data_IF_979158085625
#
_entry.id   IF_979158085625
#
_cell.length_a   1.000
_cell.length_b   1.000
_cell.length_c   1.000
_cell.angle_alpha   90.00
_cell.angle_beta   90.00
_cell.angle_gamma   90.00
#
_symmetry.space_group_name_H-M   'P 1'
#
loop_
_entity.id
_entity.type
_entity.pdbx_description
1 polymer ?
#
# COMPACT_ATOMS: atom_id res chain seq x y z
N UNK A 1 19.08 34.57 -17.46
CA UNK A 1 19.05 32.91 -17.12
C UNK A 1 18.52 32.78 -16.13
N UNK A 2 17.26 32.37 -16.01
CA UNK A 2 16.54 32.40 -14.71
C UNK A 2 16.92 31.91 -13.70
N UNK A 3 16.96 32.38 -13.00
CA UNK A 3 17.38 31.60 -11.35
C UNK A 3 16.66 30.13 -10.82
N UNK A 4 17.61 29.05 -11.02
CA UNK A 4 17.04 28.29 -10.22
C UNK A 4 16.64 28.59 -8.63
N UNK A 5 15.77 28.43 -8.35
CA UNK A 5 15.43 29.30 -7.13
C UNK A 5 15.50 26.97 -6.46
N UNK A 6 17.02 26.91 -5.31
CA UNK A 6 16.86 25.87 -5.38
C UNK A 6 16.07 25.80 -3.88
N UNK A 7 14.97 25.09 -3.59
CA UNK A 7 14.12 25.56 -2.51
C UNK A 7 15.10 24.39 -1.89
N UNK A 8 15.08 24.84 -0.75
CA UNK A 8 15.65 23.47 0.51
C UNK A 8 14.81 22.63 0.48
N UNK A 9 15.14 21.45 -0.26
CA UNK A 9 14.32 19.97 -0.34
C UNK A 9 14.19 20.03 1.58
N UNK A 10 12.96 20.17 1.96
CA UNK A 10 13.02 19.65 3.49
C UNK A 10 13.72 18.37 3.60
N UNK A 11 14.63 18.60 4.44
CA UNK A 11 15.34 17.49 4.94
C UNK A 11 14.87 15.75 5.35
N UNK A 12 14.67 15.46 4.06
CA UNK A 12 13.31 14.30 4.83
C UNK A 12 13.36 13.46 6.00
N UNK A 13 12.65 14.10 7.08
CA UNK A 13 12.96 13.31 7.92
C UNK A 13 12.32 11.84 7.87
N UNK A 14 11.98 11.42 7.42
CA UNK A 14 11.20 10.05 7.05
C UNK A 14 12.68 9.84 6.35
N UNK A 15 12.92 9.79 5.62
CA UNK A 15 14.21 9.89 4.59
C UNK A 15 15.50 8.82 5.68
N UNK A 16 15.86 9.68 6.79
CA UNK A 16 16.55 9.48 7.85
C UNK A 16 16.10 8.74 8.76
N UNK A 17 14.81 8.29 9.69
CA UNK A 17 13.90 7.46 10.11
C UNK A 17 14.58 5.64 9.34
N UNK A 18 13.93 5.73 8.21
CA UNK A 18 14.00 4.79 7.45
C UNK A 18 15.23 4.22 7.07
N UNK A 19 16.32 5.27 6.98
CA UNK A 19 17.86 4.66 6.49
C UNK A 19 18.32 4.17 8.04
N UNK A 20 18.10 5.04 9.16
CA UNK A 20 18.28 4.05 10.42
C UNK A 20 17.90 2.83 10.51
N UNK A 21 16.72 2.81 10.55
CA UNK A 21 15.77 0.95 10.42
C UNK A 21 16.51 0.20 9.27
N UNK A 22 16.39 0.57 7.75
CA UNK A 22 17.07 0.14 7.06
C UNK A 22 18.73 -0.73 7.63
N UNK A 23 19.51 0.03 8.01
CA UNK A 23 20.93 -0.08 8.90
C UNK A 23 20.63 -0.96 9.83
N UNK A 24 19.41 -1.27 10.90
CA UNK A 24 19.62 -1.77 11.85
C UNK A 24 18.86 -3.32 11.41
N UNK A 25 18.49 -3.58 10.76
CA UNK A 25 17.48 -4.52 10.18
C UNK A 25 19.07 -5.24 9.33
N UNK A 26 19.65 -4.26 9.04
CA UNK A 26 21.18 -5.18 8.35
C UNK A 26 21.78 -6.17 9.02
N UNK A 27 22.41 -5.65 10.07
CA UNK A 27 23.14 -5.88 11.45
C UNK A 27 22.43 -7.31 11.77
N UNK A 28 21.17 -7.85 11.65
CA UNK A 28 20.90 -8.88 12.22
C UNK A 28 21.87 -10.61 11.43
N UNK A 29 21.71 -11.24 12.03
CA UNK A 29 21.89 -12.80 11.24
C UNK A 29 20.83 -13.50 10.64
N UNK A 30 21.23 -13.98 9.42
CA UNK A 30 20.68 -14.75 9.29
C UNK A 30 20.40 -16.33 9.83
N UNK A 31 19.14 -16.94 9.73
CA UNK A 31 18.63 -18.11 10.71
C UNK A 31 19.01 -18.79 9.79
N UNK A 32 19.67 -19.84 10.29
CA UNK A 32 19.83 -21.36 9.67
C UNK A 32 18.02 -22.41 9.63
N UNK A 33 18.66 -23.11 8.57
CA UNK A 33 16.65 -23.58 8.76
C UNK A 33 16.41 -24.62 10.39
N UNK A 34 18.02 -24.96 10.84
CA UNK A 34 17.72 -25.70 12.07
C UNK A 34 17.37 -24.73 12.96
N UNK A 35 17.72 -23.38 13.02
CA UNK A 35 17.42 -22.50 14.25
C UNK A 35 16.18 -22.13 13.84
N UNK A 36 15.05 -21.79 12.71
CA UNK A 36 13.96 -21.58 12.36
C UNK A 36 12.64 -22.30 12.96
N UNK A 37 13.61 -23.71 13.30
CA UNK A 37 12.51 -25.15 13.46
C UNK A 37 12.63 -25.04 14.72
N UNK A 38 13.78 -24.88 15.58
CA UNK A 38 14.01 -24.70 17.05
C UNK A 38 12.96 -23.21 17.69
N UNK A 39 13.12 -22.32 16.63
CA UNK A 39 12.40 -21.20 17.39
C UNK A 39 10.84 -21.35 17.18
N UNK A 40 10.29 -21.98 15.84
CA UNK A 40 9.10 -22.43 16.00
C UNK A 40 7.95 -23.26 16.59
N UNK A 41 9.08 -24.56 17.35
CA UNK A 41 8.54 -25.01 18.87
C UNK A 41 8.65 -24.68 19.68
N UNK A 42 9.53 -23.27 19.97
CA UNK A 42 9.31 -22.57 21.21
C UNK A 42 8.92 -21.13 21.09
N UNK A 43 8.12 -21.22 19.81
CA UNK A 43 7.05 -19.80 19.68
C UNK A 43 5.63 -20.70 19.52
N UNK A 44 5.44 -21.90 19.48
CA UNK A 44 4.25 -22.64 20.13
C UNK A 44 4.29 -22.98 21.59
N UNK A 45 5.15 -22.92 22.17
CA UNK A 45 4.69 -22.73 23.76
C UNK A 45 5.11 -21.67 24.13
N UNK A 46 4.69 -20.35 23.48
CA UNK A 46 4.29 -19.10 24.19
C UNK A 46 5.46 -18.46 24.21
N UNK A 47 7.17 -18.43 23.86
CA UNK A 47 8.08 -18.10 23.84
C UNK A 47 8.18 -16.90 22.98
N UNK A 48 8.03 -15.76 23.67
CA UNK A 48 7.70 -14.24 23.15
C UNK A 48 9.16 -14.12 22.55
N UNK A 49 10.30 -14.05 23.19
CA UNK A 49 11.97 -13.91 22.86
C UNK A 49 12.01 -14.57 21.75
N UNK A 50 11.69 -15.71 21.50
CA UNK A 50 12.02 -16.75 20.39
C UNK A 50 10.99 -16.08 18.53
N UNK A 51 9.71 -15.56 19.18
CA UNK A 51 9.09 -14.77 17.89
C UNK A 51 9.57 -13.42 17.40
N UNK A 52 9.98 -12.82 18.99
CA UNK A 52 11.28 -11.87 18.41
C UNK A 52 12.42 -11.58 17.34
N UNK A 53 13.21 -13.05 17.77
CA UNK A 53 14.51 -13.07 17.14
C UNK A 53 13.78 -13.83 15.78
N UNK A 54 13.16 -14.36 15.81
CA UNK A 54 12.49 -14.98 14.34
C UNK A 54 11.81 -14.11 13.56
N UNK A 55 10.74 -13.16 13.82
CA UNK A 55 10.79 -11.96 13.25
C UNK A 55 11.83 -11.16 12.82
N UNK A 56 12.53 -10.99 13.81
CA UNK A 56 13.32 -9.48 13.43
C UNK A 56 14.71 -10.00 12.34
N UNK A 57 14.74 -11.67 12.39
CA UNK A 57 16.01 -12.34 11.72
C UNK A 57 14.84 -12.20 9.49
N UNK A 58 13.67 -12.31 9.55
CA UNK A 58 12.98 -12.43 8.32
C UNK A 58 12.69 -10.18 8.52
N UNK A 59 12.83 -9.27 8.91
CA UNK A 59 12.56 -7.72 8.37
C UNK A 59 13.06 -7.66 7.20
N UNK A 60 14.40 -7.88 6.85
CA UNK A 60 14.73 -7.71 5.51
C UNK A 60 14.43 -7.97 4.26
N UNK A 61 13.65 -9.63 4.25
CA UNK A 61 12.35 -9.83 3.66
C UNK A 61 11.10 -9.44 3.47
N UNK A 62 10.92 -8.81 4.41
CA UNK A 62 9.02 -7.45 4.30
C UNK A 62 9.60 -6.36 3.73
N UNK A 63 10.57 -5.93 3.71
CA UNK A 63 11.17 -4.67 2.76
C UNK A 63 11.35 -4.88 1.41
N UNK A 64 11.79 -6.64 1.32
CA UNK A 64 11.60 -6.43 0.21
C UNK A 64 10.67 -6.44 -1.41
N UNK A 65 9.63 -7.29 -0.44
CA UNK A 65 8.26 -7.26 -0.65
C UNK A 65 7.11 -6.01 -1.27
N UNK A 66 7.53 -5.26 0.43
CA UNK A 66 6.83 -4.04 0.42
C UNK A 66 7.33 -2.83 -0.92
N UNK A 67 8.47 -3.41 -1.08
CA UNK A 67 8.99 -2.61 -2.10
C UNK A 67 8.04 -2.49 -3.60
N UNK A 68 7.78 -3.51 -3.67
CA UNK A 68 6.76 -4.23 -4.65
C UNK A 68 5.29 -3.10 -4.80
N UNK A 69 5.01 -2.53 -3.53
CA UNK A 69 3.86 -2.25 -3.62
C UNK A 69 4.20 -0.48 -3.28
N UNK A 70 5.01 -0.15 -3.72
CA UNK A 70 5.05 1.53 -3.31
C UNK A 70 4.62 2.28 -4.33
N UNK A 71 4.39 3.58 -4.09
CA UNK A 71 3.72 4.43 -5.33
C UNK A 71 2.18 4.08 -5.11
N UNK A 72 1.75 3.52 -4.55
CA UNK A 72 0.09 2.86 -4.61
C UNK A 72 -0.86 3.43 -3.06
N UNK A 73 -0.50 4.35 -3.12
CA UNK A 73 -1.30 5.57 -1.89
C UNK A 73 -0.70 5.29 -0.26
N UNK A 74 0.23 4.48 -0.09
CA UNK A 74 0.81 5.23 1.24
C UNK A 74 2.30 4.68 1.06
N UNK A 75 3.28 5.56 2.27
CA UNK A 75 4.38 5.47 1.84
C UNK A 75 5.36 4.06 2.43
N UNK A 76 6.52 4.00 2.18
CA UNK A 76 7.27 2.54 2.02
C UNK A 76 7.14 2.07 3.89
N UNK A 77 7.10 3.43 4.43
CA UNK A 77 7.63 3.06 6.03
C UNK A 77 6.39 2.33 6.60
N UNK A 78 4.79 2.41 6.16
CA UNK A 78 3.86 2.33 5.97
C UNK A 78 3.48 0.82 5.78
N UNK A 79 4.05 0.52 4.60
CA UNK A 79 3.67 -0.39 4.09
C UNK A 79 4.54 -1.59 4.54
N UNK A 80 5.86 -1.39 4.69
CA UNK A 80 6.73 -1.76 5.63
C UNK A 80 6.36 -2.42 7.16
N UNK A 81 5.61 -1.48 7.72
CA UNK A 81 5.10 -1.78 9.21
C UNK A 81 3.55 -2.57 8.96
N UNK A 82 2.97 -2.52 8.35
CA UNK A 82 1.91 -3.47 7.94
C UNK A 82 2.48 -4.69 7.18
N UNK A 83 3.21 -4.87 6.36
CA UNK A 83 4.64 -6.44 6.28
C UNK A 83 4.64 -6.88 7.45
N UNK A 84 5.15 -6.06 8.57
CA UNK A 84 6.24 -6.64 9.75
C UNK A 84 4.65 -7.58 10.14
N UNK A 85 3.51 -6.66 10.38
CA UNK A 85 2.20 -6.82 11.39
C UNK A 85 1.63 -8.43 10.50
N UNK A 86 2.00 -8.62 9.21
CA UNK A 86 1.28 -9.76 8.64
C UNK A 86 2.66 -10.75 8.89
N UNK A 87 4.09 -10.79 9.11
CA UNK A 87 5.15 -11.41 9.78
C UNK A 87 4.97 -12.35 10.52
N UNK A 88 4.29 -11.02 11.60
CA UNK A 88 4.23 -11.51 13.01
C UNK A 88 3.19 -12.60 13.19
N UNK A 89 1.73 -12.22 12.34
CA UNK A 89 0.77 -13.42 12.43
C UNK A 89 0.90 -14.40 11.93
N UNK A 90 1.96 -14.43 10.64
CA UNK A 90 2.56 -15.80 10.18
C UNK A 90 3.11 -16.26 10.99
N UNK A 91 4.39 -15.65 11.61
CA UNK A 91 5.20 -16.64 12.80
C UNK A 91 4.20 -17.08 14.21
N UNK A 92 3.39 -16.60 14.65
CA UNK A 92 2.52 -17.60 15.40
C UNK A 92 1.95 -18.69 14.84
N UNK A 93 1.46 -18.23 13.69
CA UNK A 93 0.50 -19.33 12.70
C UNK A 93 1.57 -20.57 11.97
N UNK A 94 3.06 -20.74 12.25
CA UNK A 94 3.88 -20.97 11.55
C UNK A 94 3.66 -22.70 12.31
N UNK A 95 3.76 -23.31 11.25
CA UNK A 95 3.82 -25.39 11.57
C UNK A 95 5.21 -25.48 10.88
N UNK A 96 6.02 -26.19 11.66
CA UNK A 96 7.53 -26.59 11.12
C UNK A 96 7.25 -27.65 10.99
N UNK A 97 6.12 -28.94 10.72
CA UNK A 97 5.98 -29.99 10.67
C UNK A 97 5.86 -30.24 9.17
N UNK A 98 5.56 -29.38 8.44
CA UNK A 98 4.51 -29.20 6.92
C UNK A 98 6.18 -29.10 5.89
N UNK A 99 7.58 -29.11 6.55
CA UNK A 99 8.53 -29.26 5.80
C UNK A 99 9.17 -28.57 4.63
N UNK A 100 8.09 -27.11 5.25
CA UNK A 100 8.53 -26.03 4.24
C UNK A 100 8.77 -24.74 4.93
N UNK A 101 9.99 -23.67 3.97
CA UNK A 101 10.79 -23.16 4.88
C UNK A 101 9.78 -21.75 5.71
N UNK A 102 9.79 -20.95 6.66
CA UNK A 102 9.05 -20.20 7.24
C UNK A 102 8.85 -18.92 6.11
N UNK A 103 9.65 -18.74 5.71
CA UNK A 103 9.40 -17.68 4.07
C UNK A 103 8.40 -17.75 3.51
N UNK A 104 8.58 -18.69 2.75
CA UNK A 104 7.70 -19.58 1.91
C UNK A 104 6.23 -19.26 2.18
N UNK A 105 5.78 -19.71 3.71
CA UNK A 105 4.47 -19.42 4.41
C UNK A 105 4.12 -18.02 4.65
N UNK A 106 5.13 -17.00 5.64
CA UNK A 106 5.12 -15.85 5.73
C UNK A 106 4.66 -14.76 4.49
N UNK A 107 5.33 -15.40 3.23
CA UNK A 107 5.21 -14.57 2.07
C UNK A 107 3.15 -13.91 1.83
N UNK A 108 2.90 -15.07 2.07
CA UNK A 108 1.10 -14.64 2.03
C UNK A 108 0.51 -13.53 2.91
N UNK A 109 0.71 -14.10 4.16
CA UNK A 109 0.85 -13.07 5.18
C UNK A 109 0.77 -11.78 4.67
N UNK A 110 2.47 -11.38 4.55
CA UNK A 110 3.20 -10.09 4.37
C UNK A 110 2.02 -9.42 3.05
N UNK A 111 2.32 -10.17 1.89
CA UNK A 111 1.48 -9.45 0.96
C UNK A 111 0.01 -8.92 1.66
N UNK A 112 -0.82 -10.22 2.31
CA UNK A 112 -2.45 -10.10 2.71
C UNK A 112 -2.46 -9.11 3.90
N UNK A 113 -1.42 -8.71 4.28
CA UNK A 113 -1.34 -7.20 5.29
C UNK A 113 -1.37 -6.10 4.78
N UNK A 114 -0.20 -5.99 3.64
CA UNK A 114 -0.11 -5.08 2.71
C UNK A 114 -1.14 -4.96 1.83
N UNK A 115 -1.99 -5.69 0.88
CA UNK A 115 -3.04 -5.44 0.59
C UNK A 115 -4.20 -4.83 1.17
N UNK A 116 -4.56 -5.67 2.24
CA UNK A 116 -5.73 -4.52 3.13
C UNK A 116 -5.28 -3.61 3.37
N UNK A 117 -4.13 -3.24 4.01
CA UNK A 117 -3.88 -1.63 4.70
C UNK A 117 -3.61 -0.89 3.02
N UNK A 118 -3.63 -0.84 2.05
CA UNK A 118 -3.73 -0.37 1.12
C UNK A 118 -5.17 0.24 0.52
N UNK A 119 -6.00 -1.60 0.07
CA UNK A 119 -7.42 -0.78 0.41
C UNK A 119 -8.20 -0.47 1.59
N UNK A 120 -7.89 -0.60 2.75
CA UNK A 120 -8.53 0.40 4.06
C UNK A 120 -7.72 2.44 4.04
N UNK A 121 -6.45 2.38 4.12
CA UNK A 121 -6.27 3.47 4.34
C UNK A 121 -5.44 4.36 3.21
N UNK A 122 -5.09 3.75 1.82
CA UNK A 122 -4.75 4.37 0.60
C UNK A 122 -5.71 5.85 0.19
N UNK A 123 -6.87 5.81 0.64
CA UNK A 123 -7.76 6.77 0.06
C UNK A 123 -8.28 7.83 1.37
N UNK A 124 -7.84 9.08 1.07
CA UNK A 124 -9.16 9.94 2.44
C UNK A 124 -10.81 9.37 2.49
N UNK A 125 -11.38 9.18 1.74
CA UNK A 125 -12.80 8.24 1.88
C UNK A 125 -12.33 6.90 1.83
N UNK A 126 -12.37 6.55 2.89
CA UNK A 126 -12.63 4.86 2.81
C UNK A 126 -13.56 4.71 2.45
N UNK A 127 -13.13 3.29 1.31
CA UNK A 127 -14.29 2.11 0.40
C UNK A 127 -13.88 0.94 0.68
N UNK A 128 -15.29 0.43 1.00
CA UNK A 128 -15.17 -0.82 0.93
C UNK A 128 -14.45 -2.24 0.03
N UNK A 129 -14.05 -3.33 0.90
CA UNK A 129 -13.56 -3.86 -0.37
C UNK A 129 -13.70 -4.92 -1.42
N UNK A 130 -15.10 -5.29 -1.18
CA UNK A 130 -15.91 -5.51 -2.68
C UNK A 130 -15.78 -4.18 -3.47
N UNK A 131 -15.82 -2.96 -3.40
CA UNK A 131 -15.51 -1.91 -4.36
C UNK A 131 -14.38 -1.40 -4.47
N UNK A 132 -13.83 -1.64 -3.90
CA UNK A 132 -12.24 -2.21 -4.34
C UNK A 132 -11.73 -2.99 -5.02
N UNK A 133 -11.92 -4.04 -4.68
CA UNK A 133 -11.88 -5.48 -6.02
C UNK A 133 -12.47 -4.92 -7.08
N UNK A 134 -13.92 -4.71 -6.82
CA UNK A 134 -14.21 -4.24 -8.24
C UNK A 134 -13.38 -3.39 -9.50
N UNK A 135 -12.86 -2.24 -8.68
CA UNK A 135 -11.97 -0.92 -9.02
C UNK A 135 -11.36 -1.79 -9.90
N UNK A 136 -10.26 -2.67 -9.19
CA UNK A 136 -8.94 -3.42 -9.82
C UNK A 136 -9.37 -4.33 -10.46
N UNK A 137 -10.94 -5.08 -10.83
CA UNK A 137 -11.00 -5.61 -12.26
C UNK A 137 -11.24 -4.89 -13.30
N UNK A 138 -11.67 -3.87 -12.79
CA UNK A 138 -12.49 -3.03 -14.27
C UNK A 138 -10.92 -2.31 -14.53
N UNK A 139 -10.50 -2.06 -13.68
CA UNK A 139 -9.03 -1.37 -14.42
C UNK A 139 -7.96 -2.00 -15.12
N UNK A 140 -7.93 -3.21 -14.75
CA UNK A 140 -7.12 -4.18 -15.42
C UNK A 140 -7.83 -4.73 -16.70
N UNK A 141 -9.27 -5.02 -16.84
CA UNK A 141 -10.10 -4.91 -18.05
C UNK A 141 -10.22 -3.52 -19.18
N UNK A 142 -9.61 -2.59 -18.36
CA UNK A 142 -9.70 -1.22 -19.24
C UNK A 142 -7.83 -1.53 -19.82
N UNK A 143 -7.00 -1.52 -19.15
CA UNK A 143 -6.23 -1.86 -19.64
C UNK A 143 -5.74 -2.79 -20.76
N UNK A 144 -6.35 -3.85 -20.38
CA UNK A 144 -6.65 -4.90 -21.59
C UNK A 144 -7.23 -4.59 -22.82
N UNK A 145 -8.41 -4.11 -22.88
CA UNK A 145 -9.16 -3.26 -23.98
C UNK A 145 -8.44 -2.08 -24.69
N UNK A 146 -7.66 -1.14 -23.61
CA UNK A 146 -6.95 -0.12 -24.38
C UNK A 146 -5.86 -1.00 -24.93
N UNK A 147 -4.81 -1.79 -25.03
CA UNK A 147 -4.08 -2.53 -25.33
C UNK A 147 -4.36 -3.11 -27.04
N UNK A 148 -5.93 -3.63 -26.83
CA UNK A 148 -6.14 -4.59 -28.05
C UNK A 148 -6.94 -3.27 -29.11
N UNK A 149 -7.44 -2.25 -28.15
CA UNK A 149 -8.41 -0.86 -29.59
C UNK A 149 -7.47 -0.02 -29.80
N UNK A 150 -6.43 -0.07 -29.47
CA UNK A 150 -5.76 1.28 -29.44
C UNK A 150 -6.32 2.45 -28.39
N UNK A 151 -7.51 2.44 -27.92
CA UNK A 151 -7.95 3.47 -27.41
C UNK A 151 -8.71 3.59 -26.13
N UNK A 152 -9.26 4.37 -25.60
CA UNK A 152 -10.26 4.28 -24.28
C UNK A 152 -11.60 3.70 -24.27
N UNK A 153 -11.31 2.18 -23.55
CA UNK A 153 -12.76 1.71 -23.82
C UNK A 153 -14.16 2.10 -23.49
N UNK A 154 -15.12 2.23 -23.77
CA UNK A 154 -16.31 2.66 -23.49
C UNK A 154 -17.01 1.93 -22.05
N UNK A 155 -17.45 2.74 -20.81
CA UNK A 155 -18.11 1.72 -20.08
C UNK A 155 -19.00 0.68 -19.85
N UNK A 156 -19.65 0.30 -21.69
CA UNK A 156 -20.76 0.15 -22.09
C UNK A 156 -19.57 -1.74 -22.35
N UNK A 157 -18.64 -1.44 -23.21
CA UNK A 157 -17.46 -2.36 -23.24
C UNK A 157 -16.72 -2.81 -22.13
N UNK A 158 -16.12 -2.30 -21.26
CA UNK A 158 -15.95 -2.93 -19.98
C UNK A 158 -16.99 -3.57 -19.58
N UNK A 159 -18.46 -3.19 -19.29
CA UNK A 159 -19.44 -4.19 -19.24
C UNK A 159 -19.58 -5.11 -19.19
N UNK A 160 -19.72 -5.14 -20.29
CA UNK A 160 -19.56 -6.65 -21.53
C UNK A 160 -18.83 -7.64 -21.25
N UNK A 161 -17.48 -6.97 -21.29
CA UNK A 161 -16.37 -7.90 -20.92
C UNK A 161 -16.51 -8.48 -19.28
N UNK A 162 -17.06 -7.29 -18.50
CA UNK A 162 -16.84 -8.49 -17.36
C UNK A 162 -17.95 -9.06 -16.74
N UNK A 163 -19.23 -8.81 -17.43
CA UNK A 163 -20.29 -9.63 -17.51
C UNK A 163 -21.04 -8.83 -16.05
N UNK A 164 -21.21 -7.45 -16.07
CA UNK A 164 -21.68 -6.24 -15.05
C UNK A 164 -22.57 -5.05 -15.55
N UNK A 165 -23.35 -4.96 -14.94
CA UNK A 165 -24.09 -3.58 -15.50
C UNK A 165 -23.44 -2.49 -15.59
N UNK A 166 -23.76 -1.68 -16.83
CA UNK A 166 -23.03 -0.28 -16.68
C UNK A 166 -23.04 1.15 -16.11
N UNK A 167 -24.51 1.05 -14.97
CA UNK A 167 -24.15 1.61 -14.32
C UNK A 167 -23.47 1.28 -13.01
N UNK A 168 -23.23 -0.32 -12.65
CA UNK A 168 -22.36 -0.59 -11.71
C UNK A 168 -20.69 -0.26 -12.44
N UNK A 169 -20.23 -0.05 -13.63
CA UNK A 169 -19.70 0.32 -14.01
C UNK A 169 -18.75 1.93 -13.57
N UNK A 170 -20.38 2.57 -14.17
CA UNK A 170 -20.38 4.45 -14.47
C UNK A 170 -20.01 4.49 -12.56
N UNK A 171 -20.91 3.92 -11.33
CA UNK A 171 -20.84 4.47 -10.40
C UNK A 171 -19.50 3.73 -9.64
N UNK A 172 -18.88 3.06 -10.25
CA UNK A 172 -17.37 2.45 -9.69
C UNK A 172 -16.57 3.04 -10.10
N UNK A 173 -16.34 3.71 -11.47
CA UNK A 173 -15.38 5.03 -11.71
C UNK A 173 -15.73 6.37 -11.39
N UNK A 174 -16.96 6.76 -10.58
CA UNK A 174 -17.13 7.95 -10.38
C UNK A 174 -16.83 8.16 -8.73
N UNK A 175 -16.60 6.63 -8.56
CA UNK A 175 -15.86 6.35 -6.68
C UNK A 175 -14.27 6.48 -7.39
N UNK A 176 -14.34 5.84 -8.33
CA UNK A 176 -12.50 5.59 -8.51
C UNK A 176 -11.94 7.24 -8.32
N UNK A 177 -12.97 8.43 -8.61
CA UNK A 177 -12.25 9.92 -8.42
C UNK A 177 -10.78 10.36 -7.89
N UNK A 178 -9.85 10.90 -7.70
CA UNK A 178 -9.02 11.23 -6.58
C UNK A 178 -9.35 12.83 -6.32
N UNK A 179 -9.49 12.41 -5.47
CA UNK A 179 -9.77 13.86 -3.97
C UNK A 179 -8.93 15.14 -4.66
N UNK A 180 -9.40 16.54 -4.62
CA UNK A 180 -8.61 17.59 -5.37
C UNK A 180 -8.21 18.04 -3.93
N UNK A 181 -6.79 18.64 -3.58
CA UNK A 181 -6.67 19.83 -2.44
C UNK A 181 -7.01 20.79 -2.88
N UNK A 182 -7.82 21.35 -1.26
CA UNK A 182 -8.49 22.85 -1.84
C UNK A 182 -7.90 23.99 -1.64
N UNK A 183 -6.24 23.47 -1.03
CA UNK A 183 -5.00 24.36 -0.36
C UNK A 183 -4.32 24.58 -1.89
N UNK A 184 -4.36 23.80 -3.10
CA UNK A 184 -3.34 23.32 -3.82
C UNK A 184 -3.92 24.89 -4.93
N UNK A 185 -3.02 25.71 -5.01
CA UNK A 185 -2.59 26.33 -5.87
C UNK A 185 -2.78 25.91 -7.45
N UNK A 186 -3.65 26.59 -8.13
CA UNK A 186 -4.14 26.75 -9.55
C UNK A 186 -2.49 26.82 -10.82
N UNK A 187 -1.88 27.63 -9.86
CA UNK A 187 -0.56 27.80 -10.71
C UNK A 187 0.42 27.70 -9.67
N UNK A 188 1.91 27.28 -9.95
CA UNK A 188 2.70 27.40 -9.35
C UNK A 188 3.68 28.89 -8.85
N UNK A 189 3.60 29.24 -7.84
CA UNK A 189 3.79 30.61 -7.19
C UNK A 189 2.53 31.84 -7.21
N UNK A 190 1.37 31.81 -7.67
CA UNK A 190 -0.06 31.88 -7.54
C UNK A 190 0.02 31.53 -5.72
N UNK A 191 -1.26 32.33 -5.38
CA UNK A 191 -1.43 32.37 -3.68
C UNK A 191 -3.21 31.80 -4.04
N UNK A 192 -3.69 32.54 -5.00
CA UNK A 192 -5.35 31.49 -5.29
C UNK A 192 -5.46 29.89 -5.36
N UNK A 193 -6.04 29.27 -4.58
CA UNK A 193 -6.51 28.53 -4.57
C UNK A 193 -8.23 28.19 -4.92
N UNK A 194 -8.67 26.93 -4.60
CA UNK A 194 -9.89 26.37 -4.35
C UNK A 194 -10.73 27.04 -3.35
N UNK A 195 -10.17 27.02 -2.56
CA UNK A 195 -10.76 27.93 -1.07
C UNK A 195 -11.03 29.21 -1.68
N UNK A 196 -10.37 29.91 -2.20
CA UNK A 196 -10.78 31.33 -2.97
C UNK A 196 -11.99 31.87 -3.58
N UNK A 197 -12.42 30.51 -4.37
CA UNK A 197 -13.33 30.61 -5.56
C UNK A 197 -14.53 29.91 -5.09
N UNK A 198 -14.37 29.01 -4.24
CA UNK A 198 -15.85 28.44 -4.19
C UNK A 198 -16.39 29.33 -2.96
N UNK A 199 -17.66 29.53 -3.97
CA UNK A 199 -18.76 30.03 -3.11
C UNK A 199 -19.58 29.22 -1.86
N UNK A 200 -19.47 30.16 -0.58
CA UNK A 200 -20.10 29.11 0.08
C UNK A 200 -21.74 29.56 0.10
N UNK A 201 -22.52 28.64 -0.21
CA UNK A 201 -24.02 28.51 -0.39
C UNK A 201 -24.91 28.42 1.14
N UNK A 202 -23.84 28.82 2.35
CA UNK A 202 -24.53 28.25 3.44
C UNK A 202 -24.35 29.61 4.61
N UNK A 203 -23.78 30.82 3.94
CA UNK A 203 -23.50 31.78 4.39
C UNK A 203 -24.86 32.55 3.98
N UNK A 204 -25.60 33.85 4.89
CA UNK A 204 -26.62 34.26 5.02
C UNK A 204 -26.44 35.67 3.93
N UNK A 205 -27.10 35.57 2.98
CA UNK A 205 -26.85 36.79 1.98
C UNK A 205 -27.18 38.05 2.80
N UNK A 206 -25.95 39.41 2.32
CA UNK A 206 -26.06 40.20 3.07
C UNK A 206 -26.96 41.57 1.96
#
# INVERSE_FOLDING_TARGET
>A
MRQLKITKSITNRESQSLEKYLQEIGKVDLLTPEEEVDLAKKIKQGNQAALEKLTKANLRFVVSVAKQYQNQGLSLSDLINEGNLGLIKAAQRFDETRGFKFISYAVWWIRQSILQALAEQSRIVRLPLNKVGSLNKINKAFSELEQEYEREPSPEELAEMLEIPTEEVETTLGVAARHVSMDAPFVEGEDNSLLDVLENSGTPGT
#
